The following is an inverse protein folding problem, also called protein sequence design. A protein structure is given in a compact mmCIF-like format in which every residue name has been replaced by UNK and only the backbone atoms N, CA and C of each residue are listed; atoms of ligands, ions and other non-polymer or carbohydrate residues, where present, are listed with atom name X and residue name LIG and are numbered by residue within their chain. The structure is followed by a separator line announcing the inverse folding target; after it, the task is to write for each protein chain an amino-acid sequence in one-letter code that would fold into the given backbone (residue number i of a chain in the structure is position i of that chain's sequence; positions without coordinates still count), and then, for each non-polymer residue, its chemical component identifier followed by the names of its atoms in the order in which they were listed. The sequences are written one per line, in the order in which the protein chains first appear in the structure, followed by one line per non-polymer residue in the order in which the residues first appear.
data_IF_931305180660
#
_entry.id   IF_931305180660
#
_cell.length_a   1.000
_cell.length_b   1.000
_cell.length_c   1.000
_cell.angle_alpha   90.00
_cell.angle_beta   90.00
_cell.angle_gamma   90.00
#
_symmetry.space_group_name_H-M   'P 1'
#
loop_
_entity.id
_entity.type
_entity.pdbx_description
1 polymer ?
#
# COMPACT_ATOMS: atom_id res chain seq x y z
N UNK A 1 -4.39 24.89 -94.47
CA UNK A 1 -4.51 24.42 -93.36
C UNK A 1 -3.00 24.16 -92.91
N UNK A 2 -2.63 24.92 -91.51
CA UNK A 2 -1.71 24.24 -90.91
C UNK A 2 -1.67 24.02 -89.61
N UNK A 3 -1.57 23.16 -89.24
CA UNK A 3 -1.32 22.45 -88.01
C UNK A 3 -0.11 23.10 -86.93
N UNK A 4 -0.71 23.84 -86.03
CA UNK A 4 0.30 24.16 -84.98
C UNK A 4 1.05 22.93 -84.29
N UNK A 5 1.84 22.60 -83.70
CA UNK A 5 2.13 21.44 -82.95
C UNK A 5 2.11 22.30 -81.03
N UNK A 6 2.14 21.48 -80.28
CA UNK A 6 1.60 22.29 -78.96
C UNK A 6 2.87 22.21 -78.08
N UNK A 7 3.36 22.90 -78.14
CA UNK A 7 4.64 23.31 -77.19
C UNK A 7 4.08 23.13 -75.59
N UNK A 8 4.69 22.09 -75.06
CA UNK A 8 4.69 21.67 -73.70
C UNK A 8 5.34 22.84 -72.99
N UNK A 9 4.95 23.48 -71.79
CA UNK A 9 5.66 24.26 -71.18
C UNK A 9 6.64 23.37 -70.14
N UNK A 10 7.88 24.28 -69.64
CA UNK A 10 8.67 23.56 -68.93
C UNK A 10 8.03 23.29 -67.03
N UNK A 11 9.11 22.39 -66.78
CA UNK A 11 8.43 22.24 -65.13
C UNK A 11 8.94 23.24 -64.72
N UNK A 12 7.96 23.57 -63.22
CA UNK A 12 8.15 24.76 -62.40
C UNK A 12 9.39 24.71 -61.58
N UNK A 13 10.30 25.17 -61.29
CA UNK A 13 11.36 25.17 -60.19
C UNK A 13 10.68 24.39 -59.00
N UNK A 14 11.25 23.69 -58.47
CA UNK A 14 10.74 22.43 -56.83
C UNK A 14 11.78 23.64 -55.86
N UNK A 15 10.75 24.50 -55.17
CA UNK A 15 11.29 25.28 -54.50
C UNK A 15 11.88 24.26 -52.83
N UNK A 16 13.00 24.78 -52.66
CA UNK A 16 13.13 23.60 -51.20
C UNK A 16 12.62 23.94 -50.43
N UNK A 17 11.53 23.19 -49.49
CA UNK A 17 11.22 23.49 -48.49
C UNK A 17 11.56 24.10 -47.62
N UNK A 18 11.31 25.08 -46.69
CA UNK A 18 12.41 25.78 -45.61
C UNK A 18 12.24 25.11 -44.72
N UNK A 19 13.45 24.62 -44.10
CA UNK A 19 14.23 24.08 -43.02
C UNK A 19 13.45 24.03 -41.55
N UNK A 20 12.51 23.11 -40.86
CA UNK A 20 12.08 23.48 -39.38
C UNK A 20 12.80 23.02 -38.80
N UNK A 21 13.75 23.50 -37.91
CA UNK A 21 14.92 23.27 -37.34
C UNK A 21 14.39 23.75 -36.08
N UNK A 22 13.45 24.87 -35.46
CA UNK A 22 13.51 25.66 -34.62
C UNK A 22 12.78 24.83 -33.60
N UNK A 23 11.51 24.07 -33.35
CA UNK A 23 11.17 23.50 -32.64
C UNK A 23 11.00 22.02 -32.00
N UNK A 24 12.12 21.33 -32.52
CA UNK A 24 12.59 19.83 -31.86
C UNK A 24 13.69 20.20 -30.53
N UNK A 25 14.59 21.54 -30.43
CA UNK A 25 15.33 21.59 -29.61
C UNK A 25 14.76 22.57 -27.89
N UNK A 26 13.51 23.36 -28.20
CA UNK A 26 13.09 23.61 -27.24
C UNK A 26 12.19 22.46 -26.87
N UNK A 27 11.16 22.09 -27.54
CA UNK A 27 10.63 20.85 -26.88
C UNK A 27 11.31 19.78 -26.21
N UNK A 28 12.87 19.81 -26.37
CA UNK A 28 13.65 18.75 -25.75
C UNK A 28 13.89 19.23 -24.67
N UNK A 29 14.27 20.33 -24.36
CA UNK A 29 14.34 21.15 -23.09
C UNK A 29 12.99 21.32 -21.95
N UNK A 30 11.90 21.47 -22.63
CA UNK A 30 10.73 21.32 -21.61
C UNK A 30 10.71 19.88 -21.49
N UNK A 31 10.52 19.25 -22.03
CA UNK A 31 10.63 17.48 -21.69
C UNK A 31 11.55 17.21 -20.60
N UNK A 32 13.12 17.49 -20.75
CA UNK A 32 14.13 17.14 -19.87
C UNK A 32 13.64 18.04 -18.64
N UNK A 33 12.79 19.24 -18.29
CA UNK A 33 12.66 20.20 -17.37
C UNK A 33 11.40 19.48 -16.49
N UNK A 34 10.42 19.23 -17.02
CA UNK A 34 9.16 17.98 -16.54
C UNK A 34 9.04 16.82 -16.30
N UNK A 35 10.21 15.92 -17.01
CA UNK A 35 10.46 14.58 -16.20
C UNK A 35 12.13 15.03 -15.36
N UNK A 36 12.20 15.72 -14.97
CA UNK A 36 12.80 15.91 -13.48
C UNK A 36 12.11 16.79 -12.27
N UNK A 37 11.13 17.45 -13.28
CA UNK A 37 10.38 18.37 -12.13
C UNK A 37 8.78 17.18 -11.70
N UNK A 38 8.97 15.53 -12.30
CA UNK A 38 8.22 14.51 -11.98
C UNK A 38 8.52 13.74 -11.41
N UNK A 39 10.56 13.39 -11.91
CA UNK A 39 10.92 12.34 -10.78
C UNK A 39 11.18 13.28 -9.51
N UNK A 40 11.68 14.94 -9.44
CA UNK A 40 11.61 15.27 -7.86
C UNK A 40 10.19 15.24 -7.01
N UNK A 41 9.04 15.88 -7.80
CA UNK A 41 7.77 14.79 -7.22
C UNK A 41 7.92 13.59 -6.96
N UNK A 42 8.04 12.48 -7.47
CA UNK A 42 7.76 11.36 -7.09
C UNK A 42 8.75 10.78 -5.85
N UNK A 43 9.98 11.80 -5.78
CA UNK A 43 10.94 11.40 -4.71
C UNK A 43 10.74 12.31 -3.57
N UNK A 44 9.91 13.58 -3.66
CA UNK A 44 9.24 14.29 -2.32
C UNK A 44 8.14 13.30 -1.99
N UNK A 45 7.72 13.05 -2.70
CA UNK A 45 6.17 11.92 -2.48
C UNK A 45 6.46 10.80 -1.88
N UNK A 46 7.98 10.36 -2.11
CA UNK A 46 8.13 8.96 -1.49
C UNK A 46 8.77 8.92 -0.05
N UNK A 47 9.25 9.86 -0.05
CA UNK A 47 9.92 10.55 1.39
C UNK A 47 8.86 10.88 2.10
N UNK A 48 8.07 11.93 1.96
CA UNK A 48 6.58 12.03 2.50
C UNK A 48 6.34 11.15 3.25
N UNK A 49 5.72 10.06 1.98
CA UNK A 49 5.27 8.96 2.71
C UNK A 49 5.99 7.94 3.84
N UNK A 50 7.04 8.15 3.58
CA UNK A 50 8.30 7.87 4.49
C UNK A 50 8.11 8.28 6.07
N UNK A 51 7.78 9.72 5.85
CA UNK A 51 7.49 10.23 7.21
C UNK A 51 6.50 10.48 7.54
N UNK A 52 5.52 10.13 6.90
CA UNK A 52 3.93 10.05 7.23
C UNK A 52 2.81 8.78 6.71
N UNK A 53 3.81 7.71 7.78
CA UNK A 53 2.87 6.38 6.87
C UNK A 53 1.36 6.18 7.63
N UNK A 54 1.01 7.17 8.31
CA UNK A 54 -0.28 7.17 8.37
C UNK A 54 -0.90 7.45 7.29
N UNK A 55 -0.79 8.50 6.78
CA UNK A 55 -1.14 9.17 5.40
C UNK A 55 -1.86 8.18 4.60
N UNK A 56 -0.90 7.02 4.21
CA UNK A 56 -1.88 5.85 3.52
C UNK A 56 -2.85 5.02 3.96
N UNK A 57 -1.88 4.65 5.41
CA UNK A 57 -3.37 3.37 5.73
C UNK A 57 -4.37 3.96 6.22
N UNK A 58 -4.64 5.72 6.14
CA UNK A 58 -5.96 6.28 6.48
C UNK A 58 -6.88 6.54 4.62
N UNK A 59 -6.07 6.61 3.72
CA UNK A 59 -6.52 6.07 2.32
C UNK A 59 -7.02 4.87 2.02
N UNK A 60 -6.00 3.88 2.88
CA UNK A 60 -6.64 2.33 2.43
C UNK A 60 -7.89 2.41 3.14
N UNK A 61 -7.79 2.86 4.51
CA UNK A 61 -9.03 2.45 5.15
C UNK A 61 -10.45 3.13 4.56
N UNK A 62 -9.95 4.09 4.40
CA UNK A 62 -11.32 5.11 3.57
C UNK A 62 -11.50 4.25 2.16
N UNK A 63 -10.80 3.56 1.55
CA UNK A 63 -11.02 2.75 -0.11
C UNK A 63 -11.76 1.27 0.72
N UNK A 64 -11.25 0.87 1.52
CA UNK A 64 -11.84 -0.33 2.14
C UNK A 64 -13.37 -0.18 2.81
N UNK A 65 -13.64 1.38 3.23
CA UNK A 65 -15.21 1.55 3.49
C UNK A 65 -15.89 1.96 2.53
N UNK A 66 -15.30 2.76 1.63
CA UNK A 66 -15.90 2.90 0.02
C UNK A 66 -16.46 1.64 -0.44
N UNK A 67 -15.78 0.54 -0.59
CA UNK A 67 -15.70 -0.88 -1.22
C UNK A 67 -16.72 -2.26 -0.22
N UNK A 68 -17.14 -1.59 0.79
CA UNK A 68 -17.72 -2.78 1.40
C UNK A 68 -19.03 -3.80 0.88
N UNK A 69 -18.55 -4.83 0.53
CA UNK A 69 -20.18 -5.73 0.02
C UNK A 69 -21.19 -5.78 0.81
N UNK A 70 -22.48 -5.41 0.16
CA UNK A 70 -23.22 -5.61 1.13
C UNK A 70 -23.23 -6.78 2.21
N UNK A 71 -22.43 -7.68 2.15
CA UNK A 71 -22.71 -8.57 3.10
C UNK A 71 -22.15 -8.12 4.73
N UNK A 72 -21.74 -7.61 4.77
CA UNK A 72 -20.78 -6.94 5.82
C UNK A 72 -21.44 -6.10 6.94
N UNK A 73 -21.22 -6.44 8.29
CA UNK A 73 -22.35 -6.61 8.78
C UNK A 73 -21.77 -4.77 9.97
N UNK A 74 -22.21 -4.28 10.46
CA UNK A 74 -22.05 -3.45 11.02
C UNK A 74 -20.75 -3.83 12.29
N UNK A 75 -21.01 -5.04 13.32
CA UNK A 75 -20.63 -5.03 14.22
C UNK A 75 -18.71 -5.64 13.66
N UNK A 76 -18.83 -6.21 12.06
CA UNK A 76 -17.16 -6.57 11.99
C UNK A 76 -16.79 -5.07 11.08
N UNK A 77 -17.32 -3.74 10.74
CA UNK A 77 -17.07 -2.92 10.64
C UNK A 77 -16.64 -2.25 11.64
N UNK A 78 -16.88 -2.15 12.84
CA UNK A 78 -16.82 -1.61 14.47
C UNK A 78 -15.13 -2.43 14.55
N UNK A 79 -15.32 -3.72 14.15
CA UNK A 79 -13.78 -4.87 14.50
C UNK A 79 -12.54 -4.28 14.36
N UNK A 80 -12.76 -3.63 12.44
CA UNK A 80 -11.84 -3.61 11.80
C UNK A 80 -11.26 -2.50 11.93
N UNK A 81 -12.02 -1.40 12.35
CA UNK A 81 -12.07 -0.02 12.64
C UNK A 81 -11.09 -0.07 13.75
N UNK A 82 -11.59 -1.18 14.99
CA UNK A 82 -10.85 -1.07 16.23
C UNK A 82 -9.24 -1.58 16.39
N UNK A 83 -9.32 -2.67 15.53
CA UNK A 83 -8.08 -2.90 14.85
C UNK A 83 -6.94 -2.21 14.23
N UNK A 84 -7.52 -1.39 13.13
CA UNK A 84 -6.97 -0.70 12.90
C UNK A 84 -6.77 0.55 13.34
N UNK A 85 -6.91 1.20 14.46
CA UNK A 85 -6.67 2.13 15.03
C UNK A 85 -5.43 1.44 16.50
N UNK A 86 -4.90 0.29 16.55
CA UNK A 86 -4.09 -0.53 17.20
C UNK A 86 -2.98 -0.53 16.20
N UNK A 87 -3.12 -0.71 15.07
CA UNK A 87 -2.19 -0.91 14.11
C UNK A 87 -1.63 0.26 13.48
N UNK A 88 -2.62 1.08 13.63
CA UNK A 88 -2.12 2.56 13.44
C UNK A 88 -1.42 3.29 14.43
N UNK A 89 -1.31 3.12 15.03
CA UNK A 89 -0.88 3.35 16.73
C UNK A 89 0.72 2.74 16.43
N UNK A 90 0.88 1.48 16.58
CA UNK A 90 2.18 0.35 15.85
C UNK A 90 2.66 1.34 14.81
N UNK A 91 1.91 1.26 13.75
CA UNK A 91 2.92 2.01 12.64
C UNK A 91 3.23 3.66 13.33
N UNK A 92 2.84 4.62 13.75
CA UNK A 92 3.25 5.60 14.49
C UNK A 92 4.59 5.19 15.01
N UNK A 93 4.65 4.81 16.18
CA UNK A 93 5.76 3.91 16.76
C UNK A 93 6.97 3.42 16.13
N UNK A 94 6.71 3.10 14.89
CA UNK A 94 7.53 2.61 14.19
C UNK A 94 8.00 1.10 14.78
N UNK A 95 6.66 0.62 14.79
CA UNK A 95 6.81 -0.64 15.95
C UNK A 95 6.18 -1.46 14.78
N UNK A 96 5.80 -1.01 13.51
CA UNK A 96 4.70 -2.20 12.74
C UNK A 96 6.21 -2.64 11.65
N UNK A 97 6.03 -3.95 11.50
CA UNK A 97 6.91 -5.21 10.67
C UNK A 97 6.37 -4.87 8.90
N UNK A 98 7.34 -5.00 8.37
CA UNK A 98 7.17 -4.76 6.79
C UNK A 98 6.08 -6.11 6.31
N UNK A 99 6.37 -7.39 6.76
CA UNK A 99 5.60 -8.57 6.89
C UNK A 99 4.21 -8.53 7.07
N UNK A 100 3.89 -7.82 7.99
CA UNK A 100 1.86 -7.61 7.91
C UNK A 100 1.54 -6.78 7.05
N UNK A 101 2.35 -5.61 6.85
CA UNK A 101 2.09 -4.74 5.26
C UNK A 101 1.56 -5.79 4.34
N UNK A 102 3.00 -6.20 3.79
CA UNK A 102 2.78 -6.97 2.66
C UNK A 102 1.50 -7.85 2.57
N UNK A 103 1.36 -8.22 3.72
CA UNK A 103 0.41 -9.41 3.69
C UNK A 103 -1.07 -8.52 3.47
N UNK A 104 -1.32 -7.61 4.09
CA UNK A 104 -2.59 -6.67 3.61
C UNK A 104 -2.45 -5.91 2.37
N UNK A 105 -1.06 -5.94 1.94
CA UNK A 105 -1.43 -5.20 0.36
C UNK A 105 -1.67 -6.65 -0.51
N UNK A 106 -1.32 -7.41 -0.56
CA UNK A 106 -1.11 -8.77 -1.12
C UNK A 106 -3.27 -9.36 -1.07
N UNK A 107 -3.60 -9.12 0.52
CA UNK A 107 -5.50 -9.00 0.07
C UNK A 107 -5.90 -8.31 -0.96
N UNK A 108 -5.51 -7.05 -0.49
CA UNK A 108 -6.28 -5.68 -0.94
C UNK A 108 -5.84 -5.61 -3.02
N UNK A 109 -4.70 -6.78 -3.15
CA UNK A 109 -4.25 -6.43 -4.64
C UNK A 109 -5.01 -7.65 -5.67
N UNK A 110 -5.43 -8.47 -4.62
CA UNK A 110 -5.65 -9.92 -5.21
C UNK A 110 -7.48 -9.05 -5.21
N UNK A 111 -8.30 -9.09 -4.67
CA UNK A 111 -9.13 -8.38 -4.81
C UNK A 111 -9.63 -8.16 -5.95
N UNK A 112 -10.09 -8.42 -6.66
CA UNK A 112 -10.41 -8.48 -8.33
C UNK A 112 -11.74 -7.53 -8.54
N UNK A 113 -12.72 -7.70 -7.77
CA UNK A 113 -13.76 -7.62 -8.23
C UNK A 113 -13.99 -5.91 -7.10
N UNK A 114 -12.78 -5.61 -6.69
CA UNK A 114 -13.16 -4.47 -5.56
C UNK A 114 -14.01 -4.02 -4.67
N UNK A 115 -14.72 -4.74 -4.32
CA UNK A 115 -15.51 -5.17 -3.12
C UNK A 115 -15.39 -5.86 -2.20
N UNK A 116 -15.42 -5.16 -0.86
CA UNK A 116 -14.37 -6.42 0.48
C UNK A 116 -15.55 -7.02 0.83
N UNK A 117 -15.29 -8.37 0.68
CA UNK A 117 -16.33 -9.73 1.20
C UNK A 117 -15.98 -9.68 3.02
N UNK A 118 -16.80 -10.26 3.30
CA UNK A 118 -17.12 -10.47 4.81
C UNK A 118 -15.50 -11.37 5.39
N UNK A 119 -15.11 -12.19 5.00
CA UNK A 119 -13.93 -13.38 4.86
C UNK A 119 -12.70 -11.95 5.04
N UNK A 120 -12.71 -11.23 3.81
CA UNK A 120 -11.49 -10.37 3.67
C UNK A 120 -11.58 -9.43 5.22
N UNK A 121 -12.60 -8.98 4.98
CA UNK A 121 -12.95 -7.84 6.55
C UNK A 121 -12.46 -8.45 7.85
N UNK A 122 -12.24 -9.73 8.05
CA UNK A 122 -11.66 -10.66 8.90
C UNK A 122 -10.17 -10.88 9.05
N UNK A 123 -10.10 -11.37 7.94
CA UNK A 123 -8.71 -11.60 7.50
C UNK A 123 -7.88 -10.47 7.47
N UNK A 124 -7.69 -9.10 7.35
CA UNK A 124 -7.40 -7.77 7.29
C UNK A 124 -7.64 -7.51 9.23
N UNK A 125 -8.50 -7.89 9.56
CA UNK A 125 -8.53 -7.84 10.83
C UNK A 125 -7.63 -8.31 11.87
N UNK A 126 -7.40 -9.70 11.14
CA UNK A 126 -6.35 -10.85 12.12
C UNK A 126 -5.10 -10.03 12.09
N UNK A 127 -5.11 -9.52 10.41
CA UNK A 127 -3.87 -9.35 9.86
C UNK A 127 -3.06 -7.73 10.88
N UNK A 128 -4.12 -6.63 11.05
CA UNK A 128 -4.30 -5.58 11.51
C UNK A 128 -3.83 -6.37 12.88
N UNK A 129 -4.49 -6.88 13.77
CA UNK A 129 -4.24 -7.22 15.83
C UNK A 129 -2.95 -7.99 15.49
N UNK A 130 -2.51 -8.99 14.48
CA UNK A 130 -1.04 -9.46 14.69
C UNK A 130 -0.21 -8.36 14.40
N UNK A 131 0.03 -7.47 13.17
CA UNK A 131 0.72 -6.50 13.47
C UNK A 131 0.92 -5.73 14.23
N UNK A 132 -0.32 -5.54 15.07
CA UNK A 132 -0.29 -4.98 16.58
C UNK A 132 0.15 -5.39 17.66
N UNK A 133 0.32 -6.56 17.72
CA UNK A 133 0.60 -7.22 18.71
C UNK A 133 2.14 -8.17 18.54
N UNK A 134 2.66 -8.17 17.23
CA UNK A 134 4.02 -8.95 16.82
C UNK A 134 5.29 -8.76 17.96
N UNK A 135 5.38 -7.50 18.90
CA UNK A 135 5.86 -7.88 19.56
C UNK A 135 6.20 -8.61 20.81
N UNK A 136 4.64 -9.09 20.68
CA UNK A 136 4.27 -10.16 21.89
C UNK A 136 4.94 -11.91 21.34
N UNK A 137 5.06 -11.91 19.94
CA UNK A 137 4.93 -13.27 19.02
C UNK A 137 6.73 -13.88 18.85
N UNK A 138 7.31 -12.94 19.34
CA UNK A 138 9.06 -13.41 18.88
C UNK A 138 9.08 -13.98 20.01
N UNK A 139 8.42 -15.12 20.27
CA UNK A 139 8.74 -16.10 21.29
C UNK A 139 7.95 -17.68 20.90
N UNK A 140 8.26 -18.33 19.79
CA UNK A 140 8.29 -19.54 19.89
C UNK A 140 8.90 -20.41 20.89
N UNK A 141 8.80 -20.58 22.26
CA UNK A 141 9.43 -21.35 22.80
C UNK A 141 9.18 -21.25 23.94
N UNK A 142 8.39 -22.53 24.79
CA UNK A 142 7.75 -22.40 25.92
C UNK A 142 7.55 -21.10 26.58
N UNK A 143 6.23 -21.52 26.84
CA UNK A 143 5.04 -22.50 27.88
C UNK A 143 5.71 -22.09 29.19
N UNK A 144 4.41 -22.17 30.13
CA UNK A 144 3.60 -21.41 30.52
C UNK A 144 4.15 -20.98 32.02
N UNK A 145 3.66 -20.04 32.13
CA UNK A 145 3.85 -19.21 33.77
C UNK A 145 2.31 -20.08 34.44
N UNK A 146 2.47 -21.30 34.82
CA UNK A 146 1.79 -21.81 36.17
C UNK A 146 1.84 -21.24 37.43
N UNK A 147 0.59 -20.48 37.66
CA UNK A 147 0.12 -19.62 38.97
C UNK A 147 1.28 -20.08 40.11
N UNK A 148 2.19 -19.60 40.78
CA UNK A 148 2.38 -19.55 41.85
C UNK A 148 1.45 -18.68 42.41
N UNK A 149 -0.06 -18.74 42.88
CA UNK A 149 -0.10 -17.94 44.05
C UNK A 149 0.06 -18.86 45.26
N UNK A 150 0.50 -18.01 46.13
CA UNK A 150 -0.09 -18.77 47.75
C UNK A 150 0.62 -20.28 48.07
N UNK A 151 1.56 -20.43 48.98
CA UNK A 151 1.56 -20.33 50.56
C UNK A 151 0.41 -21.70 50.91
N UNK A 152 1.24 -22.73 50.67
CA UNK A 152 0.56 -23.52 52.35
C UNK A 152 1.58 -24.82 52.71
N UNK A 153 2.58 -24.56 53.73
CA UNK A 153 3.25 -24.99 54.13
C UNK A 153 2.79 -26.86 54.88
N UNK A 154 2.74 -28.01 54.26
CA UNK A 154 2.26 -29.18 54.78
C UNK A 154 2.86 -28.99 56.50
N UNK A 155 2.48 -29.69 57.54
CA UNK A 155 3.37 -30.11 58.58
C UNK A 155 3.63 -31.44 58.51
N UNK A 156 4.87 -31.58 58.47
CA UNK A 156 5.43 -32.95 58.94
C UNK A 156 4.44 -33.76 59.89
N UNK A 157 3.72 -35.00 59.84
CA UNK A 157 3.43 -35.61 60.96
C UNK A 157 3.76 -36.88 60.49
N UNK A 158 5.17 -37.44 61.43
CA UNK A 158 5.69 -38.34 61.09
C UNK A 158 5.02 -39.37 62.75
N UNK A 159 4.08 -39.95 62.33
CA UNK A 159 3.75 -41.83 63.60
C UNK A 159 3.02 -42.33 62.79
N UNK A 160 3.47 -43.60 63.42
CA UNK A 160 3.11 -45.11 63.55
C UNK A 160 3.65 -45.62 64.33
N UNK A 161 3.74 -45.88 65.43
CA UNK A 161 4.28 -47.10 66.45
C UNK A 161 3.80 -46.98 67.84
N UNK A 162 3.08 -47.89 67.90
CA UNK A 162 3.37 -49.37 68.96
C UNK A 162 3.02 -50.32 68.32
#
# INVERSE_FOLDING_TARGET
MSTVPPTFPPPAPIEPAPPRRGCARTALIGCGAAALLVVLCLVGFMIYVQKRPTAITDFMMRQIESNYASDVTEVEKAELRAAYAEFRQAVETKRAEREPLERVRRILTFNRTGEVSREQVRELTEVFREAAGSRASTTPGVEPAEVTETDVTPPSVITPRP
#
